data_IF_577398672208
#
_entry.id   IF_577398672208
#
_cell.length_a   1.000
_cell.length_b   1.000
_cell.length_c   1.000
_cell.angle_alpha   90.00
_cell.angle_beta   90.00
_cell.angle_gamma   90.00
#
_symmetry.space_group_name_H-M   'P 1'
#
loop_
_entity.id
_entity.type
_entity.pdbx_description
1 polymer ?
#
# COMPACT_ATOMS: atom_id res chain seq x y z
N UNK A 1 -26.82 -1.55 7.36
CA UNK A 1 -25.80 -1.64 7.30
C UNK A 1 -25.06 -0.50 6.48
N UNK A 2 -24.68 0.93 7.24
CA UNK A 2 -24.73 1.92 6.69
C UNK A 2 -23.22 2.18 6.42
N UNK A 3 -22.60 1.94 5.34
CA UNK A 3 -21.40 2.66 5.00
C UNK A 3 -21.87 3.71 4.28
N UNK A 4 -22.24 5.33 4.54
CA UNK A 4 -22.35 6.36 4.57
C UNK A 4 -20.66 7.22 4.02
N UNK A 5 -20.27 7.32 2.98
CA UNK A 5 -20.10 8.30 2.16
C UNK A 5 -20.14 8.21 0.45
N UNK A 6 -21.05 9.44 -0.27
CA UNK A 6 -21.27 8.94 -1.56
C UNK A 6 -20.13 10.45 -1.92
N UNK A 7 -19.04 9.69 -2.36
CA UNK A 7 -17.78 10.93 -3.13
C UNK A 7 -18.10 11.03 -4.61
N UNK A 8 -18.73 11.92 -4.72
CA UNK A 8 -19.33 12.29 -6.24
C UNK A 8 -18.38 13.39 -6.45
N UNK A 9 -17.18 12.84 -7.30
CA UNK A 9 -15.91 13.70 -7.71
C UNK A 9 -15.91 15.02 -8.82
N UNK A 10 -16.86 15.66 -8.05
CA UNK A 10 -17.12 16.98 -8.76
C UNK A 10 -17.40 18.05 -8.18
N UNK A 11 -17.18 17.88 -6.59
CA UNK A 11 -17.09 19.18 -5.73
C UNK A 11 -16.13 19.34 -4.74
N UNK A 12 -15.39 19.94 -4.99
CA UNK A 12 -14.76 20.54 -4.08
C UNK A 12 -14.92 21.01 -2.73
N UNK A 13 -14.27 20.34 -1.67
CA UNK A 13 -13.59 20.91 -0.46
C UNK A 13 -14.67 21.84 0.18
N UNK A 14 -15.61 21.36 1.22
CA UNK A 14 -16.62 22.02 2.03
C UNK A 14 -16.85 21.45 3.34
N UNK A 15 -16.71 20.05 3.86
CA UNK A 15 -17.24 19.13 4.81
C UNK A 15 -16.83 18.18 5.79
N UNK A 16 -15.29 18.54 5.76
CA UNK A 16 -14.52 18.22 6.59
C UNK A 16 -13.51 19.19 7.93
N UNK A 17 -14.07 19.96 8.22
CA UNK A 17 -13.34 20.78 9.53
C UNK A 17 -12.19 19.87 10.55
N UNK A 18 -12.72 18.57 10.63
CA UNK A 18 -11.84 17.67 10.96
C UNK A 18 -10.81 16.75 9.90
N UNK A 19 -10.71 17.10 8.69
CA UNK A 19 -9.63 16.53 7.61
C UNK A 19 -8.55 17.00 7.12
N UNK A 20 -8.17 18.22 7.55
CA UNK A 20 -7.28 18.86 7.20
C UNK A 20 -6.61 19.23 7.90
N UNK A 21 -6.07 17.95 9.05
CA UNK A 21 -4.75 17.74 9.86
C UNK A 21 -4.31 16.47 9.21
N UNK A 22 -5.55 15.52 8.53
CA UNK A 22 -5.22 13.96 8.17
C UNK A 22 -4.77 14.09 6.94
N UNK A 23 -4.41 15.48 5.89
CA UNK A 23 -4.52 14.94 4.81
C UNK A 23 -3.09 15.30 4.58
N UNK A 24 -1.51 15.55 5.47
CA UNK A 24 -0.65 15.65 5.74
C UNK A 24 -0.27 13.94 6.53
N UNK A 25 -0.61 13.74 7.11
CA UNK A 25 -0.95 12.22 8.01
C UNK A 25 -1.31 11.08 6.76
N UNK A 26 -1.37 11.35 6.33
CA UNK A 26 -2.20 10.27 5.43
C UNK A 26 -1.10 10.08 3.82
N UNK A 27 -0.80 11.37 3.73
CA UNK A 27 0.34 10.82 2.77
C UNK A 27 1.58 10.76 3.11
N UNK A 28 1.68 11.08 4.48
CA UNK A 28 3.41 10.83 5.21
C UNK A 28 3.15 9.28 5.21
N UNK A 29 1.72 8.87 6.21
CA UNK A 29 1.46 7.35 6.06
C UNK A 29 2.38 6.61 4.74
N UNK A 30 1.37 6.79 3.69
CA UNK A 30 1.36 6.16 2.51
C UNK A 30 3.05 6.27 1.49
N UNK A 31 3.97 7.52 2.01
CA UNK A 31 5.19 7.57 1.12
C UNK A 31 5.63 6.27 2.14
N UNK A 32 5.76 6.57 3.38
CA UNK A 32 6.62 5.54 4.68
C UNK A 32 6.26 4.25 4.07
N UNK A 33 4.71 3.90 4.18
CA UNK A 33 4.56 2.79 3.83
C UNK A 33 5.47 2.09 2.78
N UNK A 34 4.96 2.79 0.98
CA UNK A 34 5.95 2.60 -0.03
C UNK A 34 7.43 2.43 0.22
N UNK A 35 8.14 3.11 0.96
CA UNK A 35 9.91 3.00 1.49
C UNK A 35 10.05 1.88 1.85
N UNK A 36 9.40 1.54 3.00
CA UNK A 36 8.95 -0.27 3.21
C UNK A 36 8.91 -0.99 2.57
N UNK A 37 7.48 -0.92 1.49
CA UNK A 37 8.10 -1.89 0.69
C UNK A 37 8.58 -1.89 -0.36
N UNK A 38 9.52 -0.87 -0.48
CA UNK A 38 10.46 -0.45 -1.76
C UNK A 38 11.64 -0.94 -1.37
N UNK A 39 11.98 -0.81 0.16
CA UNK A 39 13.21 -1.68 0.92
C UNK A 39 13.08 -2.96 0.65
N UNK A 40 11.91 -3.71 0.83
CA UNK A 40 11.99 -5.55 0.96
C UNK A 40 11.96 -5.47 -0.65
N UNK A 41 11.29 -4.75 -1.42
CA UNK A 41 11.92 -4.91 -3.17
C UNK A 41 13.28 -4.81 -3.17
N UNK A 42 13.87 -4.03 -2.82
CA UNK A 42 15.45 -3.98 -3.15
C UNK A 42 16.47 -4.72 -2.69
N UNK A 43 16.03 -5.55 -1.16
CA UNK A 43 16.65 -6.27 -0.57
C UNK A 43 16.91 -7.36 -1.78
N UNK A 44 16.16 -7.46 -2.49
CA UNK A 44 16.13 -9.06 -3.41
C UNK A 44 16.44 -10.39 -3.04
N UNK A 45 16.03 -10.36 -1.59
CA UNK A 45 15.86 -11.18 -0.62
C UNK A 45 13.72 -11.80 -0.85
N UNK A 46 14.67 -13.16 -1.69
CA UNK A 46 12.65 -13.91 -1.87
C UNK A 46 12.42 -14.20 -0.71
N UNK A 47 12.85 -14.84 0.49
CA UNK A 47 11.95 -14.55 1.52
C UNK A 47 11.43 -13.73 2.15
N UNK A 48 12.04 -12.67 2.06
CA UNK A 48 11.16 -11.27 2.73
C UNK A 48 10.11 -11.05 1.32
N UNK A 49 10.32 -11.25 0.65
CA UNK A 49 9.22 -10.91 -0.65
C UNK A 49 8.08 -11.91 -0.58
N UNK A 50 8.57 -13.47 -0.15
CA UNK A 50 7.64 -14.11 -0.35
C UNK A 50 6.43 -14.07 1.11
N UNK A 51 7.04 -13.85 1.96
CA UNK A 51 6.42 -12.95 3.18
C UNK A 51 5.57 -11.99 2.82
N UNK A 52 6.32 -10.93 3.00
CA UNK A 52 5.36 -10.02 2.08
C UNK A 52 4.01 -10.29 1.19
N UNK A 53 4.68 -11.07 0.38
CA UNK A 53 3.03 -11.13 -0.86
C UNK A 53 2.05 -12.46 0.37
N UNK A 54 2.89 -13.46 1.04
CA UNK A 54 1.57 -14.12 1.98
C UNK A 54 1.26 -13.78 3.20
N UNK A 55 1.92 -13.03 3.72
CA UNK A 55 1.71 -12.56 5.16
C UNK A 55 1.09 -10.92 5.29
N UNK A 56 1.73 -10.16 4.75
CA UNK A 56 1.32 -8.88 4.55
C UNK A 56 -0.09 -8.44 3.42
N UNK A 57 0.14 -9.21 2.78
CA UNK A 57 -1.04 -9.07 1.75
C UNK A 57 -1.72 -9.27 1.39
N UNK A 58 -1.93 -10.98 1.97
CA UNK A 58 -3.06 -11.42 2.07
C UNK A 58 -4.67 -10.88 3.14
N UNK A 59 -3.22 -9.87 4.01
CA UNK A 59 -4.13 -9.14 5.23
C UNK A 59 -5.15 -7.94 4.70
N UNK A 60 -4.86 -7.38 3.12
CA UNK A 60 -5.45 -6.33 2.61
C UNK A 60 -7.14 -6.59 2.54
N UNK A 61 -7.96 -5.49 2.77
CA UNK A 61 -9.04 -5.38 2.87
C UNK A 61 -9.86 -5.81 1.58
N UNK A 62 -10.91 -6.85 1.36
CA UNK A 62 -10.86 -7.09 0.44
C UNK A 62 -11.30 -6.66 -0.80
N UNK A 63 -11.94 -4.90 -0.71
CA UNK A 63 -12.07 -3.96 -1.27
C UNK A 63 -10.37 -3.19 -1.82
N UNK A 64 -9.63 -3.45 -0.88
CA UNK A 64 -7.97 -3.06 -1.71
C UNK A 64 -7.71 -4.63 -2.65
N UNK A 65 -7.78 -5.47 -1.97
CA UNK A 65 -7.38 -6.64 -2.56
C UNK A 65 -7.98 -7.00 -3.90
N UNK A 66 -9.49 -6.70 -4.23
CA UNK A 66 -9.53 -6.62 -5.58
C UNK A 66 -8.89 -5.74 -6.51
N UNK A 67 -8.75 -4.32 -5.97
CA UNK A 67 -8.24 -3.28 -6.82
C UNK A 67 -7.01 -3.43 -6.92
N UNK A 68 -6.02 -4.22 -6.30
CA UNK A 68 -4.65 -4.60 -6.17
C UNK A 68 -4.60 -5.23 -7.09
N UNK A 69 -5.14 -6.15 -7.17
CA UNK A 69 -5.03 -7.69 -8.18
C UNK A 69 -5.56 -7.01 -9.77
N UNK A 70 -6.82 -6.22 -9.56
CA UNK A 70 -7.24 -5.49 -11.18
C UNK A 70 -6.02 -4.75 -11.67
N UNK A 71 -5.57 -3.47 -10.70
CA UNK A 71 -4.10 -2.83 -11.16
C UNK A 71 -2.80 -3.33 -11.34
N UNK A 72 -2.52 -4.62 -10.65
CA UNK A 72 -1.40 -5.16 -10.91
C UNK A 72 -1.39 -5.89 -12.46
N UNK A 73 -2.74 -6.78 -12.62
CA UNK A 73 -3.08 -7.16 -13.86
C UNK A 73 -2.74 -6.10 -15.36
N UNK A 74 -3.84 -4.88 -14.88
CA UNK A 74 -3.55 -3.94 -15.86
C UNK A 74 -2.33 -3.40 -16.23
N UNK A 75 -1.43 -3.08 -15.23
CA UNK A 75 0.02 -2.50 -14.97
C UNK A 75 1.16 -3.56 -15.66
N UNK A 76 1.13 -4.71 -15.24
CA UNK A 76 2.15 -6.00 -15.25
C UNK A 76 1.25 -6.85 -15.97
N UNK A 77 0.69 -6.76 -16.96
CA UNK A 77 0.26 -8.17 -18.09
C UNK A 77 0.62 -9.42 -17.87
N UNK A 78 0.18 -9.65 -16.36
CA UNK A 78 0.14 -11.50 -15.97
C UNK A 78 1.91 -11.50 -15.73
N UNK A 79 3.02 -10.89 -15.72
CA UNK A 79 4.41 -10.74 -15.26
C UNK A 79 3.85 -11.32 -14.02
N UNK A 80 4.80 -12.70 -14.01
CA UNK A 80 4.71 -13.13 -12.07
C UNK A 80 5.79 -11.51 -11.46
N UNK A 81 5.49 -10.74 -11.10
CA UNK A 81 5.35 -9.98 -9.96
C UNK A 81 6.69 -9.98 -9.09
N UNK A 82 7.88 -10.61 -9.79
CA UNK A 82 8.48 -11.43 -8.43
C UNK A 82 9.72 -10.74 -7.79
N UNK A 83 9.55 -11.00 -6.57
CA UNK A 83 10.83 -10.98 -6.26
C UNK A 83 11.89 -11.56 -6.10
N UNK A 84 12.66 -11.86 -7.26
CA UNK A 84 14.07 -12.86 -7.57
C UNK A 84 15.49 -12.28 -6.88
N UNK A 85 16.71 -13.00 -6.63
CA UNK A 85 17.75 -12.59 -6.41
C UNK A 85 18.20 -11.25 -7.65
N UNK A 86 17.37 -11.10 -8.87
CA UNK A 86 18.15 -10.07 -9.86
C UNK A 86 17.04 -9.32 -9.99
N UNK A 87 15.52 -9.71 -9.47
CA UNK A 87 14.99 -8.33 -9.73
C UNK A 87 14.18 -8.16 -8.82
N UNK A 88 13.76 -7.01 -9.00
CA UNK A 88 12.84 -6.30 -7.60
C UNK A 88 11.40 -6.91 -7.66
N UNK A 89 10.88 -6.83 -6.41
CA UNK A 89 9.43 -6.86 -6.31
C UNK A 89 8.38 -5.61 -7.29
N UNK A 90 7.85 -6.07 -7.86
CA UNK A 90 7.33 -5.26 -8.91
C UNK A 90 8.30 -4.03 -9.64
N UNK A 91 9.33 -4.47 -9.76
CA UNK A 91 10.40 -3.76 -11.03
C UNK A 91 11.24 -2.58 -10.64
N UNK A 92 10.29 -2.24 -9.97
CA UNK A 92 11.08 -0.02 -9.80
C UNK A 92 10.54 0.46 -8.63
N UNK A 93 10.54 1.61 -8.19
CA UNK A 93 9.85 2.56 -6.73
C UNK A 93 8.90 3.29 -7.95
N UNK A 94 9.04 3.99 -9.24
CA UNK A 94 7.95 4.28 -9.95
C UNK A 94 6.85 2.99 -10.26
N UNK A 95 6.92 1.99 -10.74
CA UNK A 95 5.93 1.10 -10.60
C UNK A 95 5.47 0.91 -9.26
N UNK A 96 5.74 0.75 -8.54
CA UNK A 96 5.74 0.63 -6.94
C UNK A 96 4.42 2.02 -6.84
N UNK A 97 4.81 3.33 -6.97
CA UNK A 97 4.12 4.17 -6.68
C UNK A 97 2.57 4.15 -7.62
N UNK A 98 3.17 3.52 -9.11
CA UNK A 98 1.99 3.71 -10.13
C UNK A 98 1.29 2.73 -9.84
N UNK A 99 1.53 1.24 -9.53
CA UNK A 99 0.20 0.33 -8.59
C UNK A 99 0.14 1.20 -7.36
N UNK A 100 0.45 1.55 -6.35
CA UNK A 100 -0.39 2.16 -5.22
C UNK A 100 -1.37 3.45 -5.82
N UNK A 101 -0.89 4.05 -6.68
CA UNK A 101 -2.08 5.23 -7.23
C UNK A 101 -3.09 4.56 -8.15
N UNK A 102 -3.18 3.56 -8.92
CA UNK A 102 -4.54 2.55 -9.26
C UNK A 102 -4.98 2.16 -8.38
N UNK A 103 -4.66 1.92 -7.43
CA UNK A 103 -5.28 0.76 -5.89
C UNK A 103 -6.55 2.25 -5.54
N UNK A 104 -5.70 3.54 -5.27
CA UNK A 104 -6.49 4.09 -4.07
C UNK A 104 -7.73 5.29 -5.02
N UNK A 105 -7.30 4.83 -6.80
CA UNK A 105 -8.19 4.92 -7.69
C UNK A 105 -9.51 4.69 -7.88
N UNK A 106 -9.69 3.29 -7.60
CA UNK A 106 -10.34 2.47 -7.75
C UNK A 106 -11.12 2.40 -6.41
N UNK A 107 -10.85 2.81 -5.16
CA UNK A 107 -11.45 2.84 -4.01
C UNK A 107 -12.24 4.09 -4.16
N UNK A 108 -13.72 3.82 -3.54
CA UNK A 108 -14.22 5.20 -3.35
C UNK A 108 -14.58 5.84 -2.27
N UNK A 109 -14.69 4.74 -0.78
CA UNK A 109 -14.84 4.56 0.52
C UNK A 109 -13.56 3.45 0.95
N UNK A 110 -13.24 3.41 2.57
CA UNK A 110 -13.04 2.66 3.21
C UNK A 110 -13.86 3.03 4.34
N UNK A 111 -14.38 1.39 4.89
CA UNK A 111 -14.75 1.41 6.02
C UNK A 111 -13.88 1.37 7.02
N UNK A 112 -14.06 1.63 8.57
CA UNK A 112 -13.28 1.57 9.53
C UNK A 112 -12.38 0.32 9.71
N UNK A 113 -13.64 -1.06 9.50
CA UNK A 113 -12.60 -2.15 9.62
C UNK A 113 -11.40 -2.31 8.61
N UNK A 114 -11.35 -1.61 7.30
CA UNK A 114 -10.88 -1.60 6.24
C UNK A 114 -9.41 -0.69 6.98
N UNK A 115 -9.64 -0.02 7.25
CA UNK A 115 -8.49 0.91 8.10
C UNK A 115 -7.89 0.52 9.20
N UNK A 116 -8.81 -0.67 9.45
CA UNK A 116 -7.63 -1.60 11.05
C UNK A 116 -7.00 -2.80 10.06
N UNK A 117 -7.29 -3.03 9.28
CA UNK A 117 -6.95 -4.31 8.62
C UNK A 117 -5.62 -3.40 7.84
N UNK A 118 -5.86 -2.32 7.36
CA UNK A 118 -4.57 -1.57 6.77
C UNK A 118 -3.10 -1.41 7.43
N UNK A 119 -4.21 -0.99 8.84
CA UNK A 119 -2.81 -0.76 9.96
C UNK A 119 -2.14 -1.84 10.18
N UNK A 120 -2.42 -3.73 10.38
CA UNK A 120 -1.93 -4.28 10.13
C UNK A 120 -0.37 -4.40 8.89
N UNK A 121 -0.99 -4.59 7.80
CA UNK A 121 -0.59 -4.56 6.54
C UNK A 121 0.82 -3.82 6.62
N UNK A 122 0.61 -2.57 7.31
CA UNK A 122 1.07 -1.32 7.31
C UNK A 122 2.57 -1.61 8.28
N UNK A 123 2.18 -2.38 9.60
CA UNK A 123 2.99 -3.03 10.57
C UNK A 123 4.17 -4.21 10.26
N UNK A 124 3.05 -5.01 9.34
CA UNK A 124 3.61 -6.28 9.03
C UNK A 124 5.15 -5.67 8.04
N UNK A 125 4.72 -4.85 7.01
CA UNK A 125 5.44 -4.57 5.81
C UNK A 125 6.90 -3.44 6.71
N UNK A 126 6.35 -2.93 7.95
CA UNK A 126 7.18 -2.26 8.55
C UNK A 126 8.54 -3.29 9.16
N UNK A 127 8.14 -4.01 10.03
CA UNK A 127 8.69 -5.53 10.90
C UNK A 127 9.65 -6.13 9.55
N UNK A 128 9.23 -6.06 8.52
CA UNK A 128 9.67 -7.14 7.41
C UNK A 128 10.93 -6.18 6.92
N UNK A 129 10.70 -4.82 7.05
CA UNK A 129 11.50 -3.67 5.95
C UNK A 129 12.56 -4.08 7.58
N UNK A 130 12.30 -3.93 8.52
CA UNK A 130 13.43 -3.73 9.32
C UNK A 130 14.02 -5.08 9.46
N UNK A 131 13.84 -5.92 9.03
CA UNK A 131 14.59 -7.34 8.77
C UNK A 131 15.26 -7.18 7.49
N UNK A 132 14.98 -6.99 6.42
CA UNK A 132 16.06 -6.42 5.22
C UNK A 132 16.71 -5.12 5.74
N UNK A 133 17.11 -5.13 6.83
CA UNK A 133 18.11 -3.59 6.90
C UNK A 133 18.04 -2.47 7.14
N UNK A 134 16.92 -2.18 6.52
CA UNK A 134 16.22 -0.85 6.03
C UNK A 134 15.53 0.01 7.66
N UNK A 135 16.27 -0.46 8.65
CA UNK A 135 15.58 0.26 9.58
C UNK A 135 15.73 2.09 9.49
N UNK A 136 14.43 2.14 9.18
CA UNK A 136 14.24 3.37 9.57
C UNK A 136 13.89 4.11 11.08
N UNK A 137 15.27 4.83 10.94
CA UNK A 137 15.59 5.85 12.11
C UNK A 137 14.11 6.66 12.17
N UNK A 138 13.51 6.11 13.71
CA UNK A 138 12.42 7.00 14.33
C UNK A 138 12.80 7.86 14.22
N UNK A 139 13.38 9.30 13.33
CA UNK A 139 13.07 10.79 13.44
C UNK A 139 12.12 11.40 14.25
N UNK A 140 12.34 11.29 15.89
CA UNK A 140 11.71 11.67 16.91
C UNK A 140 11.25 12.79 17.06
#
# INVERSE_FOLDING_TARGET
MNCHVYFNWSFLVAVFLVGYVFTQDINEINQKFLQNVGCIAKSKNQTLCDEYLKECNEELPKTLLDSYNNCLNALFANDENECTDDQELYYSDEDREELNECIFDHIDCLCRSDLQQLAVVRKCAEDLAKEAGCAVSESG
#
